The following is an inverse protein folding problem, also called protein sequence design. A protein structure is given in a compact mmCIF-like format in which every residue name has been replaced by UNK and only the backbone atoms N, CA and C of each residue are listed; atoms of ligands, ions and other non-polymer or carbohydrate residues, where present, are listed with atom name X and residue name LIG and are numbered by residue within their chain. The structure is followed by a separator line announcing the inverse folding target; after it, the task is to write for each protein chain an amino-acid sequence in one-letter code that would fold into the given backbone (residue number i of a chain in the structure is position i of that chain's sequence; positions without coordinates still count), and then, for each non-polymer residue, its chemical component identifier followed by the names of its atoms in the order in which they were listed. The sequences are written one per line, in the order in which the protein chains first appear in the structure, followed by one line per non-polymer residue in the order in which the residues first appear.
data_IF_335073749273
#
_entry.id   IF_335073749273
#
_cell.length_a   1.000
_cell.length_b   1.000
_cell.length_c   1.000
_cell.angle_alpha   90.00
_cell.angle_beta   90.00
_cell.angle_gamma   90.00
#
_symmetry.space_group_name_H-M   'P 1'
#
loop_
_entity.id
_entity.type
_entity.pdbx_description
1 polymer ?
#
# COMPACT_ATOMS: atom_id res chain seq x y z
N UNK A 1 38.13 -12.88 5.53
CA UNK A 1 37.30 -12.31 6.35
C UNK A 1 35.75 -12.42 6.28
N UNK A 2 34.81 -13.06 5.68
CA UNK A 2 33.41 -12.67 4.87
C UNK A 2 32.63 -11.75 6.33
N UNK A 3 32.09 -11.15 6.02
CA UNK A 3 31.30 -10.09 7.02
C UNK A 3 30.19 -11.00 6.32
N UNK A 4 29.94 -11.46 7.64
CA UNK A 4 28.59 -12.17 7.63
C UNK A 4 27.36 -10.71 8.16
N UNK A 5 27.01 -10.49 6.90
CA UNK A 5 25.49 -9.18 6.73
C UNK A 5 24.58 -10.04 7.34
N UNK A 6 24.52 -9.32 8.66
CA UNK A 6 23.29 -10.37 9.25
C UNK A 6 22.17 -9.84 8.56
N UNK A 7 21.44 -10.11 8.19
CA UNK A 7 19.64 -9.76 7.58
C UNK A 7 19.13 -9.24 9.26
N UNK A 8 18.98 -8.05 9.33
CA UNK A 8 18.15 -7.46 10.53
C UNK A 8 17.15 -8.61 10.64
N UNK A 9 16.60 -8.85 11.83
CA UNK A 9 15.53 -9.22 12.17
C UNK A 9 14.15 -8.15 11.94
N UNK A 10 13.16 -9.25 10.87
CA UNK A 10 11.75 -8.69 10.91
C UNK A 10 11.43 -7.83 11.81
N UNK A 11 11.02 -6.23 11.21
CA UNK A 11 11.20 -5.23 12.54
C UNK A 11 9.68 -5.10 12.58
N UNK A 12 8.61 -4.85 13.50
CA UNK A 12 7.24 -4.50 13.15
C UNK A 12 6.62 -3.39 13.15
N UNK A 13 6.17 -3.30 12.08
CA UNK A 13 5.83 -1.25 11.33
C UNK A 13 4.70 -0.60 12.09
N UNK A 14 5.24 -0.26 13.90
CA UNK A 14 4.00 0.11 14.42
C UNK A 14 3.78 1.10 14.25
N UNK A 15 4.87 1.96 13.59
CA UNK A 15 4.55 4.07 14.04
C UNK A 15 4.66 4.44 12.20
N UNK A 16 4.36 5.32 12.22
CA UNK A 16 3.61 5.93 10.88
C UNK A 16 5.34 6.50 10.22
N UNK A 17 6.36 6.47 11.12
CA UNK A 17 8.07 7.20 10.72
C UNK A 17 8.41 5.29 9.69
N UNK A 18 8.51 4.38 11.00
CA UNK A 18 8.70 3.06 10.27
C UNK A 18 8.13 2.40 9.35
N UNK A 19 7.34 2.70 8.74
CA UNK A 19 6.05 2.58 7.79
C UNK A 19 6.66 3.26 6.40
N UNK A 20 6.73 4.84 6.92
CA UNK A 20 7.23 5.50 5.91
C UNK A 20 8.71 4.93 5.24
N UNK A 21 9.13 4.89 6.24
CA UNK A 21 10.96 4.32 5.90
C UNK A 21 10.99 2.87 5.51
N UNK A 22 10.12 1.75 5.71
CA UNK A 22 10.10 0.58 4.92
C UNK A 22 9.96 0.96 3.62
N UNK A 23 8.52 1.73 3.35
CA UNK A 23 8.03 1.91 2.05
C UNK A 23 9.15 2.44 1.22
N UNK A 24 9.62 3.77 1.83
CA UNK A 24 10.76 4.19 0.89
C UNK A 24 12.15 3.76 0.36
N UNK A 25 12.05 2.44 1.88
CA UNK A 25 13.54 1.67 1.40
C UNK A 25 13.29 0.41 0.06
N UNK A 26 12.32 -0.24 0.21
CA UNK A 26 11.57 -1.17 -0.49
C UNK A 26 10.97 -0.70 -2.18
N UNK A 27 10.25 0.72 -1.62
CA UNK A 27 9.46 0.94 -3.18
C UNK A 27 10.09 2.14 -3.55
N UNK A 28 10.73 3.25 -2.90
CA UNK A 28 11.08 4.41 -3.37
C UNK A 28 10.54 5.06 -4.15
N UNK A 29 10.95 5.73 -5.15
CA UNK A 29 10.64 6.83 -6.44
C UNK A 29 10.00 5.45 -7.30
N UNK A 30 8.85 6.32 -7.95
CA UNK A 30 8.06 5.69 -8.96
C UNK A 30 8.68 5.62 -10.30
N UNK A 31 8.53 4.29 -11.00
CA UNK A 31 8.63 3.93 -12.03
C UNK A 31 8.04 3.93 -12.78
N UNK A 32 6.40 3.28 -12.28
CA UNK A 32 5.21 3.07 -13.26
C UNK A 32 4.24 2.87 -12.16
N UNK A 33 2.98 3.18 -12.77
CA UNK A 33 1.41 2.95 -12.42
C UNK A 33 1.32 1.60 -12.09
N UNK A 34 1.06 0.98 -10.71
CA UNK A 34 0.71 0.02 -10.09
C UNK A 34 0.23 0.50 -8.57
N UNK A 35 -0.66 -0.15 -7.84
CA UNK A 35 -0.65 -0.64 -6.63
C UNK A 35 0.39 -1.86 -5.85
N UNK A 36 0.88 -1.58 -4.74
CA UNK A 36 1.17 -2.59 -3.75
C UNK A 36 0.50 -2.94 -2.50
N UNK A 37 0.35 -3.90 -2.21
CA UNK A 37 -0.45 -4.31 -0.89
C UNK A 37 0.96 -4.77 -0.18
N UNK A 38 0.98 -4.33 1.34
CA UNK A 38 1.85 -5.19 2.21
C UNK A 38 0.71 -5.77 3.34
N UNK A 39 1.02 -6.79 3.13
CA UNK A 39 -0.16 -6.93 4.90
C UNK A 39 0.78 -6.93 6.10
N UNK A 40 -0.37 -7.05 7.25
CA UNK A 40 0.20 -6.68 8.68
C UNK A 40 -0.40 -7.95 9.74
N UNK A 41 -0.12 -8.81 10.54
CA UNK A 41 -0.48 -9.42 11.45
C UNK A 41 -1.13 -8.48 12.48
N UNK A 42 -1.17 -9.05 13.77
CA UNK A 42 -2.01 -8.59 14.89
C UNK A 42 -0.66 -7.85 15.48
N UNK A 43 0.33 -8.11 15.41
CA UNK A 43 1.74 -7.82 15.72
C UNK A 43 2.58 -6.38 15.35
N UNK A 44 1.76 -6.37 13.84
CA UNK A 44 2.14 -5.28 12.87
C UNK A 44 3.84 -5.90 12.39
N UNK A 45 3.87 -7.24 12.38
CA UNK A 45 4.95 -7.74 11.39
C UNK A 45 4.32 -7.96 9.97
N UNK A 46 4.88 -7.85 8.51
CA UNK A 46 4.85 -8.38 8.13
C UNK A 46 4.62 -9.92 7.68
N UNK A 47 3.32 -10.33 7.06
CA UNK A 47 3.08 -11.32 6.32
C UNK A 47 2.51 -11.80 5.08
N UNK A 48 2.77 -12.97 4.75
CA UNK A 48 2.55 -13.37 3.20
C UNK A 48 3.20 -12.83 2.43
N UNK A 49 3.50 -12.90 0.97
CA UNK A 49 4.13 -12.13 -0.14
C UNK A 49 3.35 -10.57 -0.17
N UNK A 50 4.09 -10.14 -0.59
CA UNK A 50 3.90 -8.43 -1.66
C UNK A 50 2.81 -8.58 -2.88
N UNK A 51 1.67 -7.90 -2.87
CA UNK A 51 1.32 -7.84 -4.05
C UNK A 51 1.27 -6.98 -4.91
N UNK A 52 1.80 -6.76 -6.11
CA UNK A 52 1.25 -5.70 -7.15
C UNK A 52 0.55 -5.96 -7.90
N UNK A 53 0.05 -4.88 -8.26
CA UNK A 53 -1.91 -4.80 -8.73
C UNK A 53 -1.08 -3.80 -10.05
N UNK A 54 -0.98 -4.30 -10.89
CA UNK A 54 -0.01 -4.04 -12.23
C UNK A 54 -1.43 -3.39 -13.50
N UNK A 55 -0.71 -2.55 -14.28
CA UNK A 55 -1.83 -2.11 -15.47
C UNK A 55 -2.86 -1.15 -15.15
N UNK A 56 -3.01 -0.51 -13.84
CA UNK A 56 -4.00 0.03 -13.14
C UNK A 56 -4.41 1.15 -14.41
N UNK A 57 -5.74 1.57 -14.68
CA UNK A 57 -6.33 2.42 -15.72
C UNK A 57 -6.03 3.54 -14.96
N UNK A 58 -6.33 4.48 -15.88
CA UNK A 58 -5.95 5.68 -15.82
C UNK A 58 -7.08 6.61 -15.06
N UNK A 59 -8.00 5.73 -14.71
CA UNK A 59 -9.35 6.50 -13.78
C UNK A 59 -10.34 4.89 -13.49
N UNK A 60 -10.65 4.40 -11.97
CA UNK A 60 -11.26 3.72 -11.94
C UNK A 60 -12.32 3.81 -12.31
N UNK A 61 -12.70 2.44 -12.73
CA UNK A 61 -14.35 1.87 -13.30
C UNK A 61 -14.96 1.79 -11.89
N UNK A 62 -16.73 1.36 -12.24
CA UNK A 62 -17.61 1.52 -10.92
C UNK A 62 -17.15 0.10 -10.57
N UNK A 63 -16.36 -0.86 -11.48
CA UNK A 63 -16.66 -2.63 -10.60
C UNK A 63 -14.97 -2.80 -9.83
N UNK A 64 -14.38 -1.34 -10.09
CA UNK A 64 -12.87 -1.79 -9.88
C UNK A 64 -12.40 -1.78 -8.25
N UNK A 65 -13.59 -1.10 -7.36
CA UNK A 65 -13.80 -1.09 -5.44
C UNK A 65 -13.67 -2.23 -5.35
N UNK A 66 -14.67 -3.08 -5.70
CA UNK A 66 -15.27 -4.34 -5.21
C UNK A 66 -14.41 -5.71 -5.98
N UNK A 67 -13.83 -5.24 -6.85
CA UNK A 67 -12.79 -6.45 -7.42
C UNK A 67 -11.26 -6.18 -6.86
N UNK A 68 -11.08 -5.35 -6.87
CA UNK A 68 -9.73 -4.83 -5.72
C UNK A 68 -10.12 -5.44 -4.35
N UNK A 69 -10.97 -5.39 -3.29
CA UNK A 69 -11.88 -5.27 -2.39
C UNK A 69 -11.45 -7.05 -1.82
N UNK A 70 -12.19 -7.59 -2.97
CA UNK A 70 -12.16 -9.41 -2.82
C UNK A 70 -10.70 -9.81 -3.27
N UNK A 71 -9.63 -9.08 -4.27
CA UNK A 71 -8.82 -9.45 -4.45
C UNK A 71 -7.98 -9.59 -3.11
N UNK A 72 -7.52 -8.64 -2.13
CA UNK A 72 -7.00 -7.99 -1.10
C UNK A 72 -7.90 -8.80 0.01
N UNK A 73 -9.32 -9.05 0.37
CA UNK A 73 -9.37 -9.71 1.41
C UNK A 73 -9.56 -10.78 1.41
N UNK A 74 -9.07 -11.55 0.04
CA UNK A 74 -9.21 -12.93 0.08
C UNK A 74 -7.67 -12.95 -0.02
N UNK A 75 -6.56 -12.23 -0.36
CA UNK A 75 -5.29 -12.41 -0.03
C UNK A 75 -4.91 -12.34 1.76
N UNK A 76 -5.57 -11.03 2.48
CA UNK A 76 -5.65 -11.27 4.01
C UNK A 76 -6.29 -12.06 4.37
N UNK A 77 -7.11 -12.88 4.38
CA UNK A 77 -7.72 -14.37 4.83
C UNK A 77 -6.64 -15.34 4.65
N UNK A 78 -5.75 -15.23 3.63
CA UNK A 78 -5.16 -16.53 3.47
C UNK A 78 -3.77 -16.34 4.08
N UNK A 79 -3.65 -14.97 4.43
CA UNK A 79 -1.83 -14.95 5.31
C UNK A 79 -2.63 -14.04 6.85
N UNK A 80 -3.08 -14.23 6.80
CA UNK A 80 -4.40 -14.04 8.85
C UNK A 80 -3.90 -12.88 8.72
N UNK A 81 -3.37 -11.61 7.73
CA UNK A 81 -3.59 -10.61 7.81
C UNK A 81 -4.84 -10.02 8.32
N UNK A 82 -4.09 -8.58 9.27
CA UNK A 82 -5.06 -7.89 10.41
C UNK A 82 -5.19 -6.50 9.52
N UNK A 83 -4.26 -5.83 8.89
CA UNK A 83 -3.84 -4.64 8.17
C UNK A 83 -3.24 -4.68 7.17
N UNK A 84 -3.57 -3.86 6.23
CA UNK A 84 -2.55 -3.65 5.09
C UNK A 84 -2.42 -2.04 4.89
N UNK A 85 -1.30 -2.05 4.11
CA UNK A 85 -0.41 -0.85 3.95
C UNK A 85 -0.48 -0.91 2.18
N UNK A 86 -0.98 0.15 1.95
CA UNK A 86 -0.98 0.44 -0.08
C UNK A 86 0.02 1.44 -0.19
N UNK A 87 0.42 1.10 -1.59
CA UNK A 87 1.29 2.40 -1.88
C UNK A 87 0.85 2.22 -3.15
N UNK A 88 0.19 3.41 -3.51
CA UNK A 88 0.50 4.19 -5.09
C UNK A 88 1.64 4.44 -5.36
N UNK A 89 1.99 3.69 -6.68
CA UNK A 89 2.97 4.01 -6.92
C UNK A 89 2.50 4.54 -8.58
N UNK A 90 3.27 5.70 -8.60
CA UNK A 90 2.90 6.38 -9.86
C UNK A 90 3.85 7.16 -10.08
N UNK A 91 4.62 7.43 -11.44
CA UNK A 91 5.14 9.02 -11.79
C UNK A 91 4.63 9.92 -12.16
N UNK A 92 5.51 11.02 -11.47
CA UNK A 92 4.31 12.28 -11.12
C UNK A 92 5.16 12.99 -9.83
N UNK A 93 4.56 14.52 -9.57
CA UNK A 93 4.83 15.00 -8.65
C UNK A 93 3.92 14.13 -7.33
N UNK A 94 4.89 15.08 -6.07
CA UNK A 94 4.10 14.65 -4.80
C UNK A 94 2.30 14.69 -4.65
N UNK A 95 1.91 16.35 -5.59
CA UNK A 95 0.89 16.42 -5.19
C UNK A 95 -0.38 15.59 -5.75
N UNK A 96 -1.59 15.18 -5.20
CA UNK A 96 -2.62 14.19 -5.30
C UNK A 96 -3.54 15.01 -6.93
N UNK A 97 -3.02 14.48 -7.30
CA UNK A 97 -4.35 14.66 -8.72
C UNK A 97 -5.79 14.04 -8.54
N UNK A 98 -6.88 14.81 -9.32
CA UNK A 98 -8.13 13.96 -9.00
C UNK A 98 -8.09 12.60 -9.34
N UNK A 99 -7.45 12.40 -10.70
CA UNK A 99 -7.32 10.89 -10.67
C UNK A 99 -6.54 9.87 -9.61
N UNK A 100 -5.87 10.59 -9.07
CA UNK A 100 -4.97 9.99 -7.91
C UNK A 100 -6.05 9.71 -6.92
N UNK A 101 -7.01 11.06 -6.48
CA UNK A 101 -7.75 10.69 -5.53
C UNK A 101 -9.12 9.94 -5.67
N UNK A 102 -9.79 10.14 -6.65
CA UNK A 102 -10.22 8.52 -7.13
C UNK A 102 -10.07 7.32 -6.72
N UNK A 103 -8.86 6.81 -7.48
CA UNK A 103 -7.86 5.65 -6.94
C UNK A 103 -7.90 5.06 -5.80
N UNK A 104 -7.48 6.23 -4.80
CA UNK A 104 -6.92 6.05 -3.46
C UNK A 104 -7.92 6.20 -3.14
N UNK A 105 -9.70 6.36 -3.05
CA UNK A 105 -10.89 6.42 -2.25
C UNK A 105 -11.45 4.83 -2.96
N UNK A 106 -11.27 4.81 -4.62
CA UNK A 106 -11.68 3.30 -4.79
C UNK A 106 -10.93 2.16 -3.99
N UNK A 107 -9.66 2.13 -3.26
CA UNK A 107 -8.69 1.31 -2.78
C UNK A 107 -9.29 1.41 -1.52
N UNK A 108 -9.80 2.02 -0.44
CA UNK A 108 -10.04 2.50 0.69
C UNK A 108 -11.57 1.93 0.48
N UNK A 109 -12.64 2.51 -0.67
CA UNK A 109 -13.93 1.97 -0.62
C UNK A 109 -13.87 0.27 -0.59
N UNK A 110 -13.17 -0.17 -1.71
CA UNK A 110 -13.23 -1.85 -1.63
C UNK A 110 -12.70 -2.41 -0.59
N UNK A 111 -11.69 -1.89 0.27
CA UNK A 111 -11.63 -2.71 1.83
C UNK A 111 -13.09 -2.14 2.78
N UNK A 112 -13.46 -1.59 2.70
CA UNK A 112 -14.46 -1.54 4.04
C UNK A 112 -15.64 -2.48 3.99
N UNK A 113 -15.51 -3.54 3.40
CA UNK A 113 -16.48 -4.30 3.27
C UNK A 113 -15.51 -5.68 3.91
N UNK A 114 -14.04 -5.18 4.23
CA UNK A 114 -13.66 -6.60 4.52
C UNK A 114 -12.88 -6.53 6.03
N UNK A 115 -12.84 -7.45 6.70
CA UNK A 115 -12.30 -7.68 7.69
C UNK A 115 -10.12 -7.17 8.33
N UNK A 116 -10.00 -6.13 7.16
CA UNK A 116 -8.55 -6.30 7.03
C UNK A 116 -8.61 -4.24 7.46
N UNK A 117 -7.95 -3.97 8.26
CA UNK A 117 -7.59 -2.39 8.57
C UNK A 117 -6.68 -2.17 7.20
N UNK A 118 -6.97 -0.44 6.79
CA UNK A 118 -6.55 -0.08 6.03
C UNK A 118 -5.25 1.09 6.80
N UNK A 119 -4.35 0.07 7.56
CA UNK A 119 -3.47 0.62 8.52
C UNK A 119 -2.43 2.52 7.74
N UNK A 120 -2.65 1.96 6.92
CA UNK A 120 -1.78 2.97 5.51
C UNK A 120 -1.86 3.75 4.59
N UNK A 121 -2.03 4.28 3.80
CA UNK A 121 -2.12 4.48 1.77
C UNK A 121 -1.00 5.73 1.94
N UNK A 122 -0.28 5.30 1.44
CA UNK A 122 1.09 5.86 0.54
C UNK A 122 1.08 6.08 -1.00
N UNK A 123 2.05 6.89 -1.47
CA UNK A 123 1.71 7.79 -2.53
C UNK A 123 3.44 7.37 -3.34
N UNK A 124 4.07 6.36 -4.05
CA UNK A 124 5.37 6.79 -4.58
C UNK A 124 5.15 7.57 -5.48
N UNK A 125 5.85 8.41 -5.70
CA UNK A 125 6.30 9.54 -7.03
C UNK A 125 7.74 9.72 -7.26
N UNK A 126 7.82 10.46 -8.10
CA UNK A 126 9.14 11.09 -9.16
C UNK A 126 10.31 11.27 -8.13
N UNK A 127 10.28 11.56 -6.75
CA UNK A 127 10.89 12.20 -5.29
C UNK A 127 10.98 11.29 -4.41
N UNK A 128 10.08 10.34 -4.49
CA UNK A 128 10.41 9.40 -3.43
C UNK A 128 8.64 8.94 -2.75
N UNK A 129 8.39 9.05 -1.44
CA UNK A 129 7.40 8.63 -0.87
C UNK A 129 7.03 9.12 0.22
N UNK A 130 5.58 9.56 0.18
CA UNK A 130 5.03 10.16 1.05
C UNK A 130 3.62 9.64 1.20
N UNK A 131 3.35 9.70 2.84
CA UNK A 131 1.52 9.50 3.05
C UNK A 131 0.43 10.42 2.65
N UNK A 132 -0.18 9.62 2.08
CA UNK A 132 -1.81 9.90 1.93
C UNK A 132 -2.47 10.17 2.49
N UNK A 133 -2.88 11.32 3.55
CA UNK A 133 -3.86 11.41 4.59
C UNK A 133 -5.18 11.00 3.90
N UNK A 134 -5.84 10.46 4.68
CA UNK A 134 -7.55 10.59 4.65
C UNK A 134 -8.48 11.49 4.02
N UNK A 135 -8.09 12.30 4.37
CA UNK A 135 -8.67 13.91 4.26
C UNK A 135 -7.59 14.32 2.36
N UNK A 136 -6.50 13.81 2.42
CA UNK A 136 -6.38 14.41 1.17
C UNK A 136 -7.00 13.46 -0.25
N UNK A 137 -7.73 12.64 0.00
CA UNK A 137 -9.13 11.83 -0.61
C UNK A 137 -10.30 11.64 -0.57
N UNK A 138 -11.09 12.15 0.77
CA UNK A 138 -12.23 12.70 0.77
C UNK A 138 -12.41 11.54 2.35
N UNK A 139 -11.84 11.09 2.90
CA UNK A 139 -12.38 10.28 4.61
C UNK A 139 -11.86 11.32 5.47
#
# INVERSE_FOLDING_TARGET
MSTVTRNPDPTPLRTDEMIERFVSDIIGHAVRRQVWSFFLDDDGMLTGPVIPVEDVPALPGAEDASGFGTLIGTAADVVEARAVILVWERPGPPMLSSADRHWLCTFHDGLTAHDVEVRAVLVSHAHGVRWARRDDYGF
#
